data_IF_264593645287
#
_entry.id   IF_264593645287
#
_cell.length_a   1.000
_cell.length_b   1.000
_cell.length_c   1.000
_cell.angle_alpha   90.00
_cell.angle_beta   90.00
_cell.angle_gamma   90.00
#
_symmetry.space_group_name_H-M   'P 1'
#
loop_
_entity.id
_entity.type
_entity.pdbx_description
1 polymer ?
#
# COMPACT_ATOMS: atom_id res chain seq x y z
N UNK A 1 -6.26 38.86 -0.05
CA UNK A 1 -5.17 37.72 0.55
C UNK A 1 -5.63 36.49 0.81
N UNK A 2 -7.13 36.42 1.07
CA UNK A 2 -7.98 35.76 1.53
C UNK A 2 -8.40 34.47 0.82
N UNK A 3 -7.92 34.72 -0.85
CA UNK A 3 -8.19 33.67 -2.17
C UNK A 3 -7.20 33.17 -2.03
N UNK A 4 -6.20 33.78 -1.95
CA UNK A 4 -4.49 32.77 -2.00
C UNK A 4 -4.64 31.90 -1.00
N UNK A 5 -4.95 32.38 0.32
CA UNK A 5 -4.79 30.64 1.18
C UNK A 5 -5.79 29.89 1.10
N UNK A 6 -6.88 30.14 0.14
CA UNK A 6 -7.91 29.22 -0.42
C UNK A 6 -7.29 27.99 -1.63
N UNK A 7 -6.52 28.94 -2.25
CA UNK A 7 -6.00 28.26 -3.17
C UNK A 7 -4.86 26.97 -3.26
N UNK A 8 -3.95 27.62 -2.28
CA UNK A 8 -3.11 26.67 -1.39
C UNK A 8 -3.27 25.59 -0.45
N UNK A 9 -4.26 26.00 0.55
CA UNK A 9 -5.28 24.44 0.87
C UNK A 9 -5.34 23.59 -0.06
N UNK A 10 -6.50 24.12 -1.44
CA UNK A 10 -7.21 23.50 -2.43
C UNK A 10 -5.93 22.56 -2.50
N UNK A 11 -4.48 22.92 -2.66
CA UNK A 11 -3.43 22.21 -3.41
C UNK A 11 -2.66 21.39 -2.83
N UNK A 12 -3.35 21.21 -1.29
CA UNK A 12 -2.52 20.76 -0.28
C UNK A 12 -3.28 19.16 -0.03
N UNK A 13 -4.39 19.24 -0.50
CA UNK A 13 -5.63 18.09 0.00
C UNK A 13 -5.71 17.30 -1.06
N UNK A 14 -4.86 17.52 -2.52
CA UNK A 14 -4.70 16.57 -3.74
C UNK A 14 -4.06 15.61 -3.37
N UNK A 15 -3.00 15.46 -2.95
CA UNK A 15 -1.79 14.58 -2.30
C UNK A 15 -2.36 13.40 -2.06
N UNK A 16 -2.84 12.74 -3.03
CA UNK A 16 -3.31 11.10 -3.25
C UNK A 16 -2.58 10.39 -2.74
N UNK A 17 -2.50 9.50 -1.42
CA UNK A 17 -1.43 8.81 -1.31
C UNK A 17 -1.74 7.34 -1.58
N UNK A 18 -1.24 7.51 -2.54
CA UNK A 18 -0.59 5.95 -3.48
C UNK A 18 0.21 4.89 -2.19
N UNK A 19 -0.56 4.67 -1.63
CA UNK A 19 0.22 3.82 -0.38
C UNK A 19 0.33 1.93 -1.42
N UNK A 20 1.94 1.61 -1.16
CA UNK A 20 2.15 0.35 -1.95
C UNK A 20 1.47 -0.60 -1.50
N UNK A 21 0.26 -0.98 -1.42
CA UNK A 21 -0.25 -2.70 -1.51
C UNK A 21 1.58 -3.15 -1.19
N UNK A 22 1.01 -3.92 0.02
CA UNK A 22 1.60 -5.04 0.05
C UNK A 22 0.70 -6.82 -0.16
N UNK A 23 1.96 -7.06 -1.06
CA UNK A 23 1.45 -8.97 -1.25
C UNK A 23 2.02 -10.07 -0.20
N UNK A 24 1.20 -10.84 0.23
CA UNK A 24 1.15 -12.21 0.78
C UNK A 24 1.92 -13.44 -0.34
N UNK A 25 2.50 -13.81 0.07
CA UNK A 25 2.91 -15.31 -0.94
C UNK A 25 3.51 -16.14 0.30
N UNK A 26 3.23 -17.83 0.04
CA UNK A 26 3.27 -18.43 0.62
C UNK A 26 4.46 -19.19 0.17
N UNK A 27 5.83 -19.12 1.05
CA UNK A 27 7.24 -19.94 0.95
C UNK A 27 6.70 -21.27 0.53
N UNK A 28 5.70 -21.69 1.34
CA UNK A 28 5.72 -23.33 0.52
C UNK A 28 5.18 -23.91 -0.38
N UNK A 29 3.86 -22.88 -1.23
CA UNK A 29 3.27 -23.29 -2.32
C UNK A 29 3.21 -22.02 -3.29
N UNK A 30 4.26 -21.03 -2.95
CA UNK A 30 4.07 -19.97 -3.85
C UNK A 30 2.61 -19.62 -4.18
N UNK A 31 1.75 -19.44 -3.43
CA UNK A 31 0.45 -18.94 -3.78
C UNK A 31 0.26 -18.00 -3.08
N UNK A 32 -0.25 -16.82 -3.55
CA UNK A 32 -0.92 -15.58 -2.85
C UNK A 32 -2.04 -16.29 -1.48
N UNK A 33 -1.72 -15.47 -0.62
CA UNK A 33 -2.34 -15.35 0.37
C UNK A 33 -3.12 -13.90 1.24
N UNK A 34 -3.72 -14.13 2.09
CA UNK A 34 -4.48 -13.12 2.94
C UNK A 34 -3.18 -12.50 3.50
N UNK A 35 -3.82 -11.47 3.99
CA UNK A 35 -2.94 -10.57 5.26
C UNK A 35 -2.94 -11.55 6.62
N UNK A 36 -4.58 -11.97 6.38
CA UNK A 36 -4.98 -12.43 8.24
C UNK A 36 -4.02 -14.39 8.42
N UNK A 37 -3.78 -14.68 6.96
CA UNK A 37 -3.04 -16.04 6.88
C UNK A 37 -1.43 -15.89 7.09
N UNK A 38 -0.83 -14.83 6.21
CA UNK A 38 0.59 -14.26 6.61
C UNK A 38 0.53 -13.97 7.88
N UNK A 39 -0.37 -13.23 8.54
CA UNK A 39 0.27 -13.22 10.16
C UNK A 39 0.06 -13.95 11.30
N UNK A 40 -0.77 -15.32 10.59
CA UNK A 40 -1.14 -16.97 11.21
C UNK A 40 -0.07 -17.52 11.31
N UNK A 41 0.74 -17.62 10.07
CA UNK A 41 2.09 -18.51 9.36
C UNK A 41 3.55 -17.19 9.03
N UNK A 42 3.64 -16.88 9.72
CA UNK A 42 4.71 -15.67 9.48
C UNK A 42 6.00 -16.19 8.72
N UNK A 43 6.25 -17.17 9.78
CA UNK A 43 7.94 -18.23 9.39
C UNK A 43 7.68 -18.66 7.52
N UNK A 44 6.57 -18.67 7.16
CA UNK A 44 6.29 -19.50 5.77
C UNK A 44 5.78 -18.38 4.48
N UNK A 45 5.43 -17.45 5.04
CA UNK A 45 4.75 -16.51 4.58
C UNK A 45 5.59 -15.02 3.76
N UNK A 46 6.44 -14.91 2.76
CA UNK A 46 7.33 -13.31 2.63
C UNK A 46 6.16 -12.46 1.86
N UNK A 47 6.28 -11.54 2.15
CA UNK A 47 5.69 -10.24 2.13
C UNK A 47 6.69 -9.39 1.02
N UNK A 48 5.82 -8.49 -0.36
CA UNK A 48 6.53 -7.87 -0.96
C UNK A 48 5.69 -6.48 -1.50
N UNK A 49 5.83 -5.42 -1.35
CA UNK A 49 5.32 -4.34 -2.43
C UNK A 49 5.06 -4.43 -3.30
N UNK A 50 3.64 -4.47 -3.48
CA UNK A 50 3.05 -4.67 -5.21
C UNK A 50 4.19 -3.39 -5.49
N UNK A 51 5.00 -3.33 -6.65
CA UNK A 51 5.09 -2.47 -7.41
C UNK A 51 4.22 -2.08 -8.61
N UNK A 52 3.24 -0.77 -9.06
CA UNK A 52 2.56 0.02 -9.97
C UNK A 52 3.23 -0.39 -11.08
N UNK A 53 2.91 -0.96 -11.74
CA UNK A 53 3.61 -1.02 -12.90
C UNK A 53 3.43 0.01 -13.77
N UNK A 54 4.48 1.02 -13.94
CA UNK A 54 4.22 1.98 -15.06
C UNK A 54 4.02 2.03 -16.12
#
# INVERSE_FOLDING_TARGET
>A
MKNLILIIALLFAFSSNAQAKKQYRSAKSGQYVTKAKAEKSPSTTYSTNRKSRK
#
